data_IF_315257905506
#
_entry.id   IF_315257905506
#
_cell.length_a   1.000
_cell.length_b   1.000
_cell.length_c   1.000
_cell.angle_alpha   90.00
_cell.angle_beta   90.00
_cell.angle_gamma   90.00
#
_symmetry.space_group_name_H-M   'P 1'
#
loop_
_entity.id
_entity.type
_entity.pdbx_description
1 polymer ?
#
# COMPACT_ATOMS: atom_id res chain seq x y z
N UNK A 1 19.64 1.15 -9.32
CA UNK A 1 18.47 -0.06 -9.81
C UNK A 1 19.68 -0.97 -9.72
N UNK A 2 18.70 -2.52 -8.97
CA UNK A 2 19.26 -3.71 -8.95
C UNK A 2 19.38 -4.44 -10.47
N UNK A 3 20.00 -5.02 -11.41
CA UNK A 3 20.11 -5.76 -11.90
C UNK A 3 18.77 -6.86 -12.46
N UNK A 4 19.23 -7.88 -11.16
CA UNK A 4 18.52 -8.55 -10.66
C UNK A 4 16.95 -8.66 -10.64
N UNK A 5 16.72 -7.20 -10.00
CA UNK A 5 15.32 -6.38 -10.08
C UNK A 5 14.43 -6.46 -11.58
N UNK A 6 14.74 -6.02 -12.23
CA UNK A 6 14.45 -5.60 -13.77
C UNK A 6 14.47 -7.28 -14.23
N UNK A 7 15.76 -7.53 -14.12
CA UNK A 7 15.39 -9.26 -14.59
C UNK A 7 14.13 -9.59 -14.52
N UNK A 8 14.20 -9.98 -12.75
CA UNK A 8 12.39 -11.08 -12.45
C UNK A 8 11.38 -9.94 -12.80
N UNK A 9 11.12 -8.82 -13.24
CA UNK A 9 10.25 -8.11 -13.60
C UNK A 9 9.99 -8.39 -14.89
N UNK A 10 10.90 -8.62 -16.04
CA UNK A 10 10.50 -9.14 -17.26
C UNK A 10 10.33 -10.53 -17.43
N UNK A 11 10.34 -11.43 -16.47
CA UNK A 11 10.73 -12.62 -16.01
C UNK A 11 9.04 -13.04 -16.08
N UNK A 12 8.58 -12.25 -15.03
CA UNK A 12 7.37 -11.87 -14.85
C UNK A 12 6.00 -10.93 -16.00
N UNK A 13 6.73 -10.48 -17.02
CA UNK A 13 5.82 -9.70 -18.02
C UNK A 13 5.63 -8.25 -17.33
N UNK A 14 6.13 -7.94 -16.00
CA UNK A 14 5.81 -6.73 -15.38
C UNK A 14 7.07 -5.69 -16.15
N UNK A 15 5.99 -4.25 -16.71
CA UNK A 15 6.83 -3.73 -16.88
C UNK A 15 7.44 -2.54 -16.14
N UNK A 16 8.61 -2.44 -15.68
CA UNK A 16 9.45 -1.77 -14.46
C UNK A 16 9.33 -0.39 -14.70
N UNK A 17 8.02 0.63 -14.37
CA UNK A 17 8.03 1.95 -14.02
C UNK A 17 8.79 2.36 -13.15
N UNK A 18 10.56 2.36 -13.68
CA UNK A 18 11.13 3.05 -12.52
C UNK A 18 10.85 4.25 -12.51
N UNK A 19 9.97 4.98 -12.10
CA UNK A 19 9.63 6.72 -12.29
C UNK A 19 10.90 7.30 -12.49
N UNK A 20 10.65 8.47 -13.57
CA UNK A 20 11.89 9.55 -13.75
C UNK A 20 12.39 10.30 -12.26
N UNK A 21 13.70 10.28 -12.13
CA UNK A 21 13.87 11.10 -10.61
C UNK A 21 12.92 12.06 -10.65
N UNK A 22 12.18 12.71 -9.90
CA UNK A 22 11.21 13.71 -9.75
C UNK A 22 9.48 13.81 -10.04
N UNK A 23 9.14 12.70 -10.14
CA UNK A 23 7.61 12.62 -10.61
C UNK A 23 7.54 11.30 -9.61
N UNK A 24 7.05 12.49 -8.00
CA UNK A 24 6.61 11.91 -7.28
C UNK A 24 4.63 11.06 -7.23
N UNK A 25 4.35 11.03 -8.44
CA UNK A 25 3.26 10.73 -8.52
C UNK A 25 2.51 9.19 -8.43
N UNK A 26 3.88 8.64 -8.94
CA UNK A 26 3.89 7.02 -9.16
C UNK A 26 4.00 6.57 -7.35
N UNK A 27 4.58 7.34 -6.44
CA UNK A 27 4.84 7.24 -5.17
C UNK A 27 3.68 7.85 -4.56
N UNK A 28 2.96 8.98 -4.44
CA UNK A 28 2.06 9.58 -3.53
C UNK A 28 0.80 8.80 -3.44
N UNK A 29 0.40 7.42 -4.33
CA UNK A 29 -0.40 6.89 -4.12
C UNK A 29 -0.19 6.00 -3.14
N UNK A 30 0.85 5.46 -2.76
CA UNK A 30 1.52 4.90 -1.55
C UNK A 30 1.91 5.08 -0.37
N UNK A 31 2.29 6.34 -0.57
CA UNK A 31 2.22 7.64 0.28
C UNK A 31 1.40 7.78 1.43
N UNK A 32 0.21 8.26 0.48
CA UNK A 32 -1.24 8.24 1.16
C UNK A 32 -1.84 6.90 1.88
N UNK A 33 -1.46 5.77 1.95
CA UNK A 33 -1.79 4.58 2.24
C UNK A 33 -0.52 4.45 3.85
N UNK A 34 0.29 4.86 3.22
CA UNK A 34 1.99 4.42 4.38
C UNK A 34 1.99 5.50 5.80
N UNK A 35 0.91 6.69 5.33
CA UNK A 35 1.57 7.37 6.36
C UNK A 35 0.25 7.05 7.97
N UNK A 36 -1.06 7.44 7.12
CA UNK A 36 -2.55 6.86 7.97
C UNK A 36 -1.58 5.65 8.90
N UNK A 37 -0.77 4.13 7.86
CA UNK A 37 -0.72 3.47 8.60
C UNK A 37 0.40 3.21 9.69
N UNK A 38 0.92 4.21 9.73
CA UNK A 38 2.35 4.49 10.58
C UNK A 38 1.63 5.27 12.22
N UNK A 39 0.42 6.39 11.52
CA UNK A 39 -0.05 6.76 13.29
C UNK A 39 -1.13 6.22 13.17
N UNK A 40 -1.67 5.35 12.43
CA UNK A 40 -2.90 4.19 13.65
C UNK A 40 -2.20 3.12 13.49
N UNK A 41 -0.80 2.37 13.52
CA UNK A 41 -0.73 1.11 13.91
C UNK A 41 0.85 1.14 14.57
N UNK A 42 1.95 2.32 14.22
CA UNK A 42 2.78 2.43 14.90
C UNK A 42 2.97 3.08 15.78
N UNK A 43 2.65 4.44 15.80
CA UNK A 43 2.50 5.72 16.55
C UNK A 43 1.21 5.64 18.07
N UNK A 44 0.20 4.66 17.51
CA UNK A 44 -0.61 4.59 18.40
C UNK A 44 -0.40 3.84 19.95
N UNK A 45 0.24 2.75 19.42
CA UNK A 45 0.21 1.50 20.77
C UNK A 45 2.14 1.09 20.53
N UNK A 46 2.31 0.69 21.55
CA UNK A 46 3.86 -0.45 21.99
C UNK A 46 3.21 -2.06 21.59
N UNK A 47 4.15 -2.43 20.94
CA UNK A 47 4.22 -3.54 20.52
C UNK A 47 5.06 -4.74 20.93
N UNK A 48 4.93 -6.03 21.51
CA UNK A 48 6.01 -7.09 22.43
C UNK A 48 6.67 -7.75 21.62
N UNK A 49 6.09 -7.59 20.30
CA UNK A 49 6.88 -8.59 19.27
C UNK A 49 6.94 -8.03 17.49
N UNK A 50 7.34 -8.83 17.16
CA UNK A 50 7.56 -7.97 15.37
C UNK A 50 6.12 -9.16 14.48
N UNK A 51 6.52 -10.86 15.30
CA UNK A 51 5.21 -11.05 14.83
C UNK A 51 3.69 -10.32 14.40
N UNK A 52 3.09 -10.06 16.18
CA UNK A 52 2.02 -8.78 16.82
C UNK A 52 2.04 -7.60 15.49
N UNK A 53 3.11 -7.17 15.10
CA UNK A 53 2.96 -6.00 13.86
C UNK A 53 2.74 -6.42 12.53
N UNK A 54 3.24 -7.54 12.46
CA UNK A 54 2.75 -7.68 11.12
C UNK A 54 1.32 -8.26 10.99
N UNK A 55 0.99 -9.17 11.75
CA UNK A 55 -0.58 -9.81 11.98
C UNK A 55 -1.65 -8.42 11.60
N UNK A 56 -1.05 -7.76 12.52
CA UNK A 56 -2.10 -6.35 12.69
C UNK A 56 -1.34 -5.46 11.58
N UNK A 57 -0.66 -5.04 10.55
CA UNK A 57 0.17 -4.57 9.36
C UNK A 57 -1.28 -5.47 8.32
N UNK A 58 -1.31 -6.70 8.32
CA UNK A 58 -2.03 -7.69 7.72
C UNK A 58 -3.42 -7.05 7.80
N UNK A 59 -3.82 -7.06 8.78
CA UNK A 59 -5.41 -6.63 9.01
C UNK A 59 -5.57 -5.75 9.09
N UNK A 60 -4.95 -4.40 9.12
CA UNK A 60 -5.28 -2.96 8.97
C UNK A 60 -5.57 -2.84 7.30
N UNK A 61 -4.32 -3.52 6.75
CA UNK A 61 -4.02 -3.60 5.16
C UNK A 61 -5.63 -4.16 4.75
N UNK A 62 -6.12 -5.17 5.29
CA UNK A 62 -7.16 -5.72 4.80
C UNK A 62 -8.93 -4.94 5.04
N UNK A 63 -8.80 -4.25 6.46
CA UNK A 63 -9.87 -3.31 6.84
C UNK A 63 -9.84 -2.12 6.22
N UNK A 64 -9.04 -1.37 5.58
CA UNK A 64 -8.33 -0.21 4.32
C UNK A 64 -9.38 -0.38 3.32
N UNK A 65 -8.86 -1.51 2.74
CA UNK A 65 -9.17 -2.14 1.72
C UNK A 65 -11.00 -2.68 1.01
N UNK A 66 -11.16 -3.57 2.45
CA UNK A 66 -12.80 -4.26 2.34
C UNK A 66 -13.44 -3.43 2.82
N UNK A 67 -13.33 -2.86 4.25
CA UNK A 67 -14.22 -1.73 4.72
C UNK A 67 -13.92 -0.71 5.17
N UNK A 68 -12.95 0.19 4.97
CA UNK A 68 -12.67 1.66 5.42
C UNK A 68 -13.27 2.03 4.15
N UNK A 69 -14.24 3.50 4.30
CA UNK A 69 -15.08 4.43 3.96
C UNK A 69 -14.03 5.54 3.26
N UNK A 70 -13.63 5.66 2.04
CA UNK A 70 -12.68 6.74 1.38
C UNK A 70 -13.97 7.81 0.98
N UNK A 71 -13.52 8.97 1.31
CA UNK A 71 -14.39 10.35 0.75
C UNK A 71 -13.91 10.39 -0.69
N UNK A 72 -12.73 10.17 -0.96
CA UNK A 72 -12.46 10.20 -1.96
C UNK A 72 -13.05 9.59 -3.00
N UNK A 73 -13.01 8.38 -2.62
CA UNK A 73 -14.07 7.51 -3.65
C UNK A 73 -15.58 6.94 -3.56
N UNK A 74 -16.12 8.49 -3.15
CA UNK A 74 -17.69 8.59 -2.65
C UNK A 74 -18.29 7.81 -1.50
N UNK A 75 -17.23 7.61 -0.48
CA UNK A 75 -17.41 6.64 0.77
C UNK A 75 -17.72 5.32 0.33
N UNK A 76 -16.91 5.12 -0.45
CA UNK A 76 -17.24 3.47 -0.94
C UNK A 76 -15.49 2.87 -0.42
N UNK A 77 -15.56 1.30 -0.58
CA UNK A 77 -13.89 1.06 -0.19
C UNK A 77 -13.45 0.70 -1.23
N UNK A 78 -11.75 0.35 -1.42
CA UNK A 78 -11.70 0.19 -2.53
C UNK A 78 -11.72 -0.97 -3.44
N UNK A 79 -12.12 -1.77 -2.40
CA UNK A 79 -12.25 -3.33 -2.92
C UNK A 79 -13.80 -3.08 -4.32
N UNK A 80 -14.55 -1.82 -3.53
CA UNK A 80 -15.82 -1.94 -4.34
C UNK A 80 -15.63 -1.38 -5.41
N UNK A 81 -14.51 -0.26 -5.33
CA UNK A 81 -14.08 0.37 -6.70
C UNK A 81 -13.65 -0.48 -7.34
N UNK A 82 -12.63 -1.38 -7.36
CA UNK A 82 -11.66 -2.52 -7.98
C UNK A 82 -12.89 -3.46 -8.65
N UNK A 83 -13.82 -3.63 -7.95
CA UNK A 83 -14.86 -4.75 -8.59
C UNK A 83 -16.22 -4.36 -10.07
N UNK A 84 -16.16 -2.76 -9.79
CA UNK A 84 -16.78 -2.07 -11.11
C UNK A 84 -15.71 -1.71 -12.03
N UNK A 85 -14.67 -2.13 -12.47
CA UNK A 85 -13.38 -2.24 -13.59
C UNK A 85 -13.51 -3.43 -14.71
#
# INVERSE_FOLDING_TARGET
MSIVYNQRLEEHGISASTGTVGDSYDNALAENVNDPSQEELIHARRWSDVVDVEIATFEWGNWWNESRLHQSLGYRTPAEVEAEF
#
